data_IF_587971425308
#
_entry.id   IF_587971425308
#
_cell.length_a   1.000
_cell.length_b   1.000
_cell.length_c   1.000
_cell.angle_alpha   90.00
_cell.angle_beta   90.00
_cell.angle_gamma   90.00
#
_symmetry.space_group_name_H-M   'P 1'
#
loop_
_entity.id
_entity.type
_entity.pdbx_description
1 polymer ?
#
# COMPACT_ATOMS: atom_id res chain seq x y z
N UNK A 1 -7.48 29.67 -22.58
CA UNK A 1 -8.23 29.42 -21.72
C UNK A 1 -7.30 28.12 -21.03
N UNK A 2 -7.09 28.23 -19.79
CA UNK A 2 -6.27 26.95 -19.28
C UNK A 2 -7.48 25.93 -18.96
N UNK A 3 -7.38 24.71 -19.37
CA UNK A 3 -8.14 23.72 -18.97
C UNK A 3 -8.21 23.39 -17.56
N UNK A 4 -9.28 23.66 -16.98
CA UNK A 4 -9.52 23.90 -16.02
C UNK A 4 -9.11 22.01 -15.18
N UNK A 5 -7.91 21.81 -14.95
CA UNK A 5 -7.31 20.10 -14.11
C UNK A 5 -8.24 19.51 -13.52
N UNK A 6 -9.20 18.83 -13.90
CA UNK A 6 -10.18 18.19 -12.87
C UNK A 6 -9.56 17.53 -11.64
N UNK A 7 -9.96 17.11 -10.66
CA UNK A 7 -9.44 16.13 -9.82
C UNK A 7 -9.46 15.26 -9.70
N UNK A 8 -8.49 14.10 -9.53
CA UNK A 8 -8.17 12.75 -9.96
C UNK A 8 -9.37 11.99 -9.81
N UNK A 9 -9.92 12.43 -8.88
CA UNK A 9 -11.23 11.42 -8.18
C UNK A 9 -12.28 11.76 -9.46
N UNK A 10 -12.51 12.55 -10.08
CA UNK A 10 -13.30 13.09 -11.25
C UNK A 10 -12.48 12.17 -12.68
N UNK A 11 -11.66 12.31 -12.77
CA UNK A 11 -11.02 11.77 -14.07
C UNK A 11 -11.01 10.36 -13.71
N UNK A 12 -10.85 10.02 -12.68
CA UNK A 12 -10.77 8.55 -12.35
C UNK A 12 -12.56 8.22 -12.92
N UNK A 13 -13.43 8.20 -12.12
CA UNK A 13 -14.91 8.48 -11.69
C UNK A 13 -15.09 8.02 -13.44
N UNK A 14 -14.86 9.32 -13.90
CA UNK A 14 -15.43 9.58 -15.64
C UNK A 14 -14.76 8.33 -16.31
N UNK A 15 -13.51 7.59 -15.90
CA UNK A 15 -12.89 6.74 -16.83
C UNK A 15 -13.81 5.68 -16.86
N UNK A 16 -13.76 5.40 -15.42
CA UNK A 16 -14.22 3.70 -15.11
C UNK A 16 -15.71 3.83 -15.54
N UNK A 17 -16.68 5.12 -15.60
CA UNK A 17 -17.72 5.09 -15.55
C UNK A 17 -17.85 4.75 -17.57
N UNK A 18 -17.08 5.33 -17.78
CA UNK A 18 -16.93 5.20 -19.31
C UNK A 18 -16.24 3.60 -19.95
N UNK A 19 -15.40 2.54 -19.20
CA UNK A 19 -15.22 1.41 -18.98
C UNK A 19 -16.30 0.32 -18.71
N UNK A 20 -17.01 0.51 -17.77
CA UNK A 20 -18.23 -0.07 -17.80
C UNK A 20 -19.35 0.01 -18.39
N UNK A 21 -19.90 1.14 -19.34
CA UNK A 21 -20.34 1.50 -20.27
C UNK A 21 -19.99 0.57 -21.67
N UNK A 22 -19.04 0.49 -22.26
CA UNK A 22 -18.16 0.23 -22.67
C UNK A 22 -18.04 -1.61 -22.45
N UNK A 23 -18.48 -1.88 -21.13
CA UNK A 23 -18.46 -3.22 -21.28
C UNK A 23 -16.48 -4.16 -20.96
N UNK A 24 -16.03 -3.19 -20.89
CA UNK A 24 -14.58 -3.17 -20.45
C UNK A 24 -14.05 -2.81 -19.58
N UNK A 25 -14.50 -2.38 -18.15
CA UNK A 25 -14.22 -2.36 -16.94
C UNK A 25 -13.64 -4.21 -16.32
N UNK A 26 -12.40 -3.34 -15.73
CA UNK A 26 -11.78 -4.46 -14.86
C UNK A 26 -12.70 -5.10 -14.09
N UNK A 27 -13.70 -4.62 -13.52
CA UNK A 27 -14.98 -5.05 -12.58
C UNK A 27 -15.89 -5.77 -13.60
N UNK A 28 -16.14 -6.05 -14.98
CA UNK A 28 -16.71 -7.19 -15.80
C UNK A 28 -16.20 -7.92 -16.39
N UNK A 29 -14.95 -7.85 -17.02
CA UNK A 29 -13.95 -8.59 -17.33
C UNK A 29 -12.66 -9.27 -16.68
N UNK A 30 -12.53 -10.24 -15.94
CA UNK A 30 -11.85 -10.49 -15.46
C UNK A 30 -10.46 -11.15 -16.15
N UNK A 31 -10.58 -11.45 -16.84
CA UNK A 31 -9.36 -11.85 -18.34
C UNK A 31 -9.31 -10.63 -19.32
N UNK A 32 -8.14 -10.47 -19.56
CA UNK A 32 -7.74 -9.87 -21.07
C UNK A 32 -7.93 -10.73 -22.03
N UNK A 33 -8.20 -10.59 -23.22
CA UNK A 33 -7.88 -11.11 -25.05
C UNK A 33 -6.72 -11.34 -24.95
N UNK A 34 -5.46 -11.62 -23.93
CA UNK A 34 -4.78 -12.28 -24.32
C UNK A 34 -3.97 -13.25 -23.33
N UNK A 35 -5.31 -13.71 -22.40
CA UNK A 35 -5.40 -14.24 -21.77
C UNK A 35 -4.79 -14.24 -20.20
N UNK A 36 -4.48 -13.07 -19.92
CA UNK A 36 -3.87 -12.00 -18.68
C UNK A 36 -5.17 -11.67 -18.07
N UNK A 37 -4.42 -11.65 -16.31
CA UNK A 37 -5.29 -10.99 -15.60
C UNK A 37 -6.18 -9.42 -16.67
N UNK A 38 -6.98 -9.10 -15.90
CA UNK A 38 -7.75 -8.02 -16.34
C UNK A 38 -7.03 -6.86 -15.30
N UNK A 39 -7.23 -7.30 -14.17
CA UNK A 39 -6.46 -6.80 -13.02
C UNK A 39 -5.06 -7.24 -12.27
N UNK A 40 -4.18 -7.04 -12.18
CA UNK A 40 -3.18 -6.84 -11.30
C UNK A 40 -2.79 -5.73 -10.59
N UNK A 41 -2.55 -6.63 -9.49
CA UNK A 41 -2.41 -5.57 -8.59
C UNK A 41 -1.13 -4.49 -8.61
N UNK A 42 -1.40 -3.19 -8.19
CA UNK A 42 -0.11 -2.57 -8.50
C UNK A 42 1.07 -2.00 -7.41
N UNK A 43 1.79 -2.68 -7.29
CA UNK A 43 3.09 -2.93 -6.41
C UNK A 43 4.20 -2.09 -6.50
N UNK A 44 5.01 -1.66 -5.33
CA UNK A 44 6.20 -0.51 -5.17
C UNK A 44 7.17 -1.55 -5.45
N UNK A 45 8.17 -1.77 -6.56
CA UNK A 45 9.25 -2.75 -6.46
C UNK A 45 9.93 -2.53 -5.79
N UNK A 46 10.18 -1.52 -5.08
CA UNK A 46 11.72 -1.23 -4.07
C UNK A 46 11.24 -1.82 -2.65
N UNK A 47 10.02 -1.35 -2.24
CA UNK A 47 9.06 -1.79 -0.83
C UNK A 47 8.45 -2.95 -0.89
N UNK A 48 8.02 -3.62 -2.05
CA UNK A 48 7.48 -5.14 -2.00
C UNK A 48 5.73 -4.43 -1.32
N UNK A 49 5.61 -3.09 -1.54
CA UNK A 49 3.77 -3.15 -0.95
C UNK A 49 3.17 -2.27 -2.16
N UNK A 50 1.49 -3.00 -1.75
CA UNK A 50 0.31 -2.31 -2.64
C UNK A 50 0.31 -0.86 -2.24
N UNK A 51 -0.49 -0.58 -3.16
CA UNK A 51 -1.25 0.81 -3.08
C UNK A 51 -2.31 1.12 -2.47
N UNK A 52 -2.94 1.99 -2.08
CA UNK A 52 -4.32 2.43 -1.18
C UNK A 52 -4.99 1.79 -2.59
N UNK A 53 -6.34 1.75 -2.21
CA UNK A 53 -7.47 0.91 -2.89
C UNK A 53 -7.86 2.19 -4.15
N UNK A 54 -7.49 3.48 -3.88
CA UNK A 54 -7.91 4.32 -5.12
C UNK A 54 -6.99 4.59 -5.47
N UNK A 55 -5.83 4.41 -5.10
CA UNK A 55 -4.48 4.64 -5.78
C UNK A 55 -3.83 3.06 -6.79
N UNK A 56 -4.40 1.98 -6.89
CA UNK A 56 -4.71 0.82 -6.98
C UNK A 56 -5.72 0.63 -8.35
N UNK A 57 -6.64 1.56 -8.23
CA UNK A 57 -7.54 1.93 -9.51
C UNK A 57 -6.94 2.75 -10.13
N UNK A 58 -6.18 3.85 -10.19
CA UNK A 58 -6.01 4.74 -11.12
C UNK A 58 -4.69 4.22 -11.69
N UNK A 59 -3.66 3.46 -11.08
CA UNK A 59 -2.95 2.51 -11.55
C UNK A 59 -3.24 1.51 -12.89
N UNK A 60 -4.11 0.66 -12.45
CA UNK A 60 -4.73 -0.68 -12.91
C UNK A 60 -5.59 -0.11 -14.00
N UNK A 61 -6.28 1.19 -13.96
CA UNK A 61 -6.97 1.54 -15.26
C UNK A 61 -5.87 1.80 -16.31
N UNK A 62 -4.59 2.31 -16.31
CA UNK A 62 -3.60 2.32 -17.48
C UNK A 62 -3.38 1.10 -18.10
N UNK A 63 -3.88 0.28 -17.62
CA UNK A 63 -3.93 -0.94 -18.47
C UNK A 63 -2.50 -1.71 -19.18
N UNK A 64 -1.42 -1.49 -18.10
CA UNK A 64 -0.10 -1.71 -17.82
C UNK A 64 -0.30 -3.32 -17.95
N UNK A 65 0.71 -3.64 -18.45
CA UNK A 65 0.87 -5.56 -17.92
C UNK A 65 1.66 -5.73 -16.78
N UNK A 66 2.76 -4.75 -16.43
CA UNK A 66 3.86 -4.37 -15.65
C UNK A 66 3.14 -4.21 -14.49
N UNK A 67 3.03 -4.84 -13.56
CA UNK A 67 2.72 -4.26 -12.07
C UNK A 67 3.57 -3.30 -11.32
N UNK A 68 4.67 -2.99 -11.53
CA UNK A 68 5.57 -2.49 -10.93
C UNK A 68 5.32 -1.00 -11.50
N UNK A 69 5.02 0.29 -10.48
CA UNK A 69 4.87 1.14 -9.84
C UNK A 69 5.90 2.08 -9.46
N UNK A 70 6.37 2.97 -9.66
CA UNK A 70 7.39 3.55 -8.95
C UNK A 70 7.35 5.53 -9.40
N UNK A 71 7.95 6.25 -8.29
CA UNK A 71 7.95 7.47 -8.56
C UNK A 71 9.46 7.95 -9.39
N UNK A 72 9.67 9.10 -10.28
CA UNK A 72 10.57 9.29 -11.09
C UNK A 72 12.15 9.48 -10.15
N UNK A 73 11.88 9.86 -8.67
CA UNK A 73 12.76 9.75 -7.86
C UNK A 73 13.73 8.59 -7.62
N UNK A 74 12.32 7.76 -7.04
CA UNK A 74 12.76 6.39 -6.70
C UNK A 74 13.24 5.43 -7.67
N UNK A 75 12.82 5.88 -8.75
CA UNK A 75 13.64 4.57 -10.46
C UNK A 75 14.99 5.07 -10.32
N UNK A 76 15.71 6.62 -10.25
CA UNK A 76 16.78 6.91 -10.75
C UNK A 76 17.73 6.57 -9.11
N UNK A 77 17.35 6.96 -7.74
CA UNK A 77 17.77 6.01 -6.96
C UNK A 77 18.38 4.54 -7.27
N UNK A 78 17.24 3.81 -7.80
CA UNK A 78 17.55 2.26 -7.76
C UNK A 78 18.41 2.45 -9.42
N UNK A 79 18.82 3.64 -9.89
CA UNK A 79 20.18 3.67 -10.97
C UNK A 79 19.25 3.36 -11.95
N UNK A 80 17.50 3.48 -12.40
CA UNK A 80 17.18 3.68 -13.72
C UNK A 80 16.88 5.07 -14.07
N UNK A 81 16.44 5.09 -14.88
CA UNK A 81 15.66 6.22 -15.73
C UNK A 81 14.00 6.40 -16.24
N UNK A 82 13.38 7.08 -16.52
CA UNK A 82 12.13 7.36 -17.31
C UNK A 82 12.45 7.92 -18.16
N UNK A 83 11.64 7.26 -19.50
CA UNK A 83 11.86 7.54 -20.70
C UNK A 83 11.56 8.46 -20.89
N UNK A 84 12.12 9.32 -21.87
CA UNK A 84 11.77 10.75 -22.14
C UNK A 84 10.37 11.31 -22.64
N UNK A 85 9.77 10.83 -23.45
CA UNK A 85 7.92 11.03 -24.04
C UNK A 85 7.06 10.02 -22.48
N UNK A 86 7.98 9.67 -21.49
CA UNK A 86 6.93 8.95 -20.25
C UNK A 86 5.83 9.77 -19.79
N UNK A 87 4.76 9.58 -19.56
CA UNK A 87 3.65 10.07 -18.93
C UNK A 87 3.48 9.82 -17.70
N UNK A 88 3.77 10.23 -16.59
CA UNK A 88 3.47 9.87 -14.88
C UNK A 88 1.82 9.90 -14.91
N UNK A 89 1.52 8.82 -14.07
CA UNK A 89 0.21 8.46 -13.51
C UNK A 89 0.01 9.07 -11.96
N UNK A 90 -0.99 10.18 -11.93
CA UNK A 90 -1.10 10.94 -10.62
C UNK A 90 -1.73 10.04 -9.16
N UNK A 91 -1.28 10.08 -8.57
CA UNK A 91 -1.90 9.12 -7.26
C UNK A 91 -1.92 10.48 -6.40
N UNK A 92 -2.70 10.26 -5.38
CA UNK A 92 -3.12 10.87 -3.85
C UNK A 92 -2.17 10.28 -2.88
N UNK A 93 -1.91 10.40 -1.90
CA UNK A 93 -1.18 9.40 -0.95
C UNK A 93 -1.12 10.79 0.34
N UNK A 94 -1.65 10.44 2.01
CA UNK A 94 -1.29 11.16 3.03
C UNK A 94 -0.18 11.18 3.48
N UNK A 95 0.47 12.73 3.43
CA UNK A 95 1.76 12.66 3.48
C UNK A 95 1.68 13.42 4.91
N UNK A 96 2.14 13.02 5.75
CA UNK A 96 2.64 13.12 7.14
C UNK A 96 3.44 14.22 7.86
N UNK A 97 4.71 14.49 6.92
CA UNK A 97 5.99 15.43 6.60
C UNK A 97 6.25 15.36 5.39
N UNK A 98 6.81 16.84 5.42
CA UNK A 98 7.59 17.81 4.12
C UNK A 98 9.60 18.09 5.08
N UNK A 99 9.81 17.85 3.84
CA UNK A 99 11.60 18.02 4.09
C UNK A 99 11.71 19.45 3.86
N UNK A 100 11.81 20.65 5.17
CA UNK A 100 12.04 22.32 4.61
C UNK A 100 13.49 22.50 4.84
N UNK A 101 13.85 23.25 4.58
CA UNK A 101 15.43 24.02 4.44
C UNK A 101 15.32 24.17 5.65
N UNK A 102 16.34 24.74 6.70
CA UNK A 102 16.77 25.06 7.37
C UNK A 102 17.54 26.23 7.18
N UNK A 103 16.71 27.45 8.26
CA UNK A 103 16.95 28.93 7.63
C UNK A 103 17.26 29.51 9.10
N UNK A 104 18.25 30.78 8.56
CA UNK A 104 19.01 31.41 9.83
C UNK A 104 17.99 32.13 10.46
N UNK A 105 18.07 32.94 11.45
CA UNK A 105 17.10 34.04 12.20
C UNK A 105 16.33 35.13 10.99
N UNK A 106 17.49 35.48 10.25
CA UNK A 106 17.17 36.58 8.91
C UNK A 106 16.57 35.96 7.53
N UNK A 107 16.33 34.80 7.61
CA UNK A 107 15.54 33.82 6.82
C UNK A 107 16.45 33.37 5.32
N UNK A 108 18.04 33.31 5.95
CA UNK A 108 19.06 32.90 4.79
C UNK A 108 18.87 31.22 4.71
N UNK A 109 18.56 30.60 3.86
CA UNK A 109 19.28 29.29 3.90
C UNK A 109 20.42 28.74 4.70
N UNK A 110 20.43 27.81 5.47
CA UNK A 110 21.68 27.25 6.33
C UNK A 110 22.24 26.13 4.80
N UNK A 111 23.72 26.28 4.99
CA UNK A 111 24.41 25.44 3.87
C UNK A 111 25.56 24.79 4.50
N UNK A 112 25.66 23.72 4.42
CA UNK A 112 26.46 22.56 4.77
C UNK A 112 27.94 22.98 4.31
N UNK A 113 29.04 22.52 4.97
CA UNK A 113 30.61 22.57 4.01
C UNK A 113 30.33 21.91 2.97
N UNK A 114 29.57 21.12 2.54
CA UNK A 114 29.34 20.05 1.55
C UNK A 114 28.90 21.01 0.14
N UNK A 115 28.29 22.26 0.47
CA UNK A 115 27.89 23.25 -0.31
C UNK A 115 26.32 23.04 -0.71
N UNK A 116 25.77 21.86 0.18
CA UNK A 116 23.99 21.74 0.05
C UNK A 116 23.02 22.44 1.14
N UNK A 117 22.04 22.92 1.12
CA UNK A 117 21.19 22.99 2.19
C UNK A 117 21.26 22.28 2.46
N UNK A 118 21.39 22.57 4.14
CA UNK A 118 20.54 22.31 5.25
C UNK A 118 18.99 21.58 5.46
N UNK A 119 18.18 20.58 5.78
CA UNK A 119 16.98 20.24 5.81
C UNK A 119 16.96 19.74 7.23
N UNK A 120 15.29 20.05 7.33
CA UNK A 120 15.22 18.88 8.83
C UNK A 120 13.51 18.75 7.92
N UNK A 121 13.36 17.58 8.69
CA UNK A 121 11.74 17.04 8.67
C UNK A 121 10.94 17.74 9.84
N UNK A 122 9.94 17.62 8.86
CA UNK A 122 8.51 18.60 9.76
C UNK A 122 7.53 17.82 9.71
N UNK A 123 7.18 17.24 10.77
CA UNK A 123 6.10 16.43 11.08
C UNK A 123 4.53 17.41 10.92
N UNK A 124 3.84 17.08 10.28
CA UNK A 124 2.17 17.52 10.47
C UNK A 124 1.61 17.14 11.42
N UNK A 125 1.22 18.06 11.99
CA UNK A 125 0.14 17.48 13.25
C UNK A 125 -0.89 16.72 12.63
N UNK A 126 -1.75 16.67 11.28
CA UNK A 126 -2.52 15.95 10.22
C UNK A 126 -1.97 15.60 9.12
N UNK A 127 -2.24 14.67 8.71
CA UNK A 127 -1.56 14.13 7.22
C UNK A 127 -2.38 15.25 6.16
N UNK A 128 -1.43 15.30 5.15
CA UNK A 128 -1.76 16.79 4.49
C UNK A 128 -2.15 15.69 3.50
N UNK A 129 -2.63 16.24 1.95
CA UNK A 129 -2.92 15.78 0.85
C UNK A 129 -1.99 15.80 -0.38
N UNK A 130 -1.10 14.59 -0.04
CA UNK A 130 0.18 14.62 -0.88
C UNK A 130 0.00 14.54 -2.33
N UNK A 131 0.53 14.55 -3.31
CA UNK A 131 0.32 14.01 -4.59
C UNK A 131 1.32 13.36 -5.13
N UNK A 132 1.50 12.37 -6.09
CA UNK A 132 2.80 12.14 -6.66
C UNK A 132 2.77 11.70 -8.04
N UNK A 133 3.88 11.86 -9.06
CA UNK A 133 3.03 10.94 -10.48
C UNK A 133 4.41 10.04 -10.03
N UNK A 134 3.41 8.34 -10.43
CA UNK A 134 4.46 7.02 -10.58
C UNK A 134 4.28 6.63 -12.42
N UNK A 135 5.44 6.13 -12.43
CA UNK A 135 5.62 5.65 -13.94
C UNK A 135 5.55 4.01 -13.03
N UNK A 136 5.28 3.44 -14.58
CA UNK A 136 5.16 2.10 -14.71
C UNK A 136 6.41 1.33 -15.35
N UNK A 137 7.09 0.24 -14.58
CA UNK A 137 8.32 -0.17 -15.16
C UNK A 137 8.22 -0.36 -16.56
N UNK A 138 7.46 -0.27 -17.29
CA UNK A 138 7.24 -0.16 -18.99
C UNK A 138 8.07 0.80 -19.37
N UNK A 139 7.91 2.35 -18.46
CA UNK A 139 8.02 3.14 -18.99
C UNK A 139 9.50 3.81 -18.49
N UNK A 140 10.05 2.89 -17.85
CA UNK A 140 11.55 3.05 -17.34
C UNK A 140 12.77 1.74 -18.17
N UNK A 141 13.59 3.44 -18.10
CA UNK A 141 15.08 2.28 -19.12
C UNK A 141 15.12 1.61 -18.18
N UNK A 142 15.85 0.37 -19.15
CA UNK A 142 16.89 -0.40 -18.36
C UNK A 142 16.40 -1.56 -17.24
N UNK A 143 14.97 -1.62 -17.23
CA UNK A 143 14.38 -2.17 -15.78
C UNK A 143 14.24 -3.20 -15.84
N UNK A 144 14.80 -4.04 -14.81
CA UNK A 144 14.30 -5.56 -14.45
C UNK A 144 13.36 -6.29 -14.88
N UNK A 145 13.45 -7.64 -15.87
CA UNK A 145 12.56 -8.12 -16.16
C UNK A 145 11.05 -8.54 -14.86
N UNK A 146 10.24 -8.71 -15.43
CA UNK A 146 9.28 -9.11 -14.11
C UNK A 146 9.47 -9.97 -14.12
N UNK A 147 9.69 -11.23 -14.73
CA UNK A 147 9.87 -12.31 -14.38
C UNK A 147 10.83 -12.80 -13.14
N UNK A 148 12.09 -11.91 -12.98
CA UNK A 148 12.74 -12.34 -11.74
C UNK A 148 12.22 -11.80 -10.49
N UNK A 149 10.96 -10.87 -10.75
CA UNK A 149 10.51 -9.72 -9.30
C UNK A 149 9.24 -10.96 -9.26
N UNK A 150 8.61 -11.44 -10.05
CA UNK A 150 7.74 -12.76 -9.95
C UNK A 150 8.41 -13.57 -9.22
N UNK A 151 8.81 -14.76 -9.66
CA UNK A 151 10.38 -15.48 -9.17
C UNK A 151 10.66 -15.01 -7.78
N UNK A 152 10.99 -13.89 -6.82
CA UNK A 152 11.64 -13.90 -5.88
C UNK A 152 10.28 -13.88 -5.15
N UNK A 153 9.27 -12.98 -5.64
CA UNK A 153 7.54 -13.11 -4.82
C UNK A 153 6.97 -14.71 -4.76
N UNK A 154 7.42 -15.19 -5.17
CA UNK A 154 6.69 -16.56 -5.40
C UNK A 154 7.91 -17.40 -4.59
N UNK A 155 8.80 -17.40 -4.16
CA UNK A 155 9.72 -18.04 -3.42
C UNK A 155 9.68 -17.57 -1.82
N UNK A 156 9.22 -16.28 -1.45
CA UNK A 156 8.51 -15.37 -0.42
C UNK A 156 7.35 -16.33 -0.11
N UNK A 157 6.61 -16.47 -0.28
CA UNK A 157 5.11 -17.21 -0.20
C UNK A 157 5.06 -18.77 -0.55
N UNK A 158 5.12 -19.28 0.87
CA UNK A 158 5.04 -20.80 1.27
C UNK A 158 3.70 -21.35 0.97
N UNK A 159 2.91 -20.53 0.50
CA UNK A 159 1.14 -20.99 0.81
C UNK A 159 0.51 -20.64 -0.72
N UNK A 160 0.19 -21.60 -1.87
CA UNK A 160 -0.40 -21.43 -3.09
C UNK A 160 -1.33 -20.28 -2.82
N UNK A 161 -2.21 -19.56 -4.03
CA UNK A 161 -3.16 -18.86 -3.89
C UNK A 161 -4.01 -19.11 -3.38
N UNK A 162 -4.54 -20.74 -3.52
CA UNK A 162 -6.15 -21.29 -3.50
C UNK A 162 -5.59 -21.68 -1.46
N UNK A 163 -4.68 -22.19 -0.55
CA UNK A 163 -4.61 -21.82 0.39
C UNK A 163 -4.39 -20.80 1.14
N UNK A 164 -3.75 -19.94 0.48
CA UNK A 164 -3.84 -18.40 0.93
C UNK A 164 -5.65 -17.83 0.97
N UNK A 165 -6.31 -18.32 0.12
CA UNK A 165 -8.17 -18.11 0.37
C UNK A 165 -8.37 -18.77 0.73
N UNK A 166 -8.26 -20.18 1.19
CA UNK A 166 -9.04 -20.84 1.94
C UNK A 166 -8.49 -20.59 3.37
N UNK A 167 -7.64 -20.09 3.70
CA UNK A 167 -7.04 -19.82 5.06
C UNK A 167 -7.61 -18.12 5.47
N UNK A 168 -7.78 -17.37 4.59
CA UNK A 168 -8.36 -15.97 4.90
C UNK A 168 -10.17 -16.64 4.98
N UNK A 169 -10.59 -17.44 4.30
CA UNK A 169 -12.01 -17.59 4.65
C UNK A 169 -12.20 -18.44 5.86
N UNK A 170 -10.82 -19.05 6.39
CA UNK A 170 -11.25 -19.68 7.24
C UNK A 170 -10.88 -19.05 8.68
N UNK A 171 -10.19 -17.51 8.93
CA UNK A 171 -9.39 -16.87 9.68
C UNK A 171 -10.55 -15.64 9.93
N UNK A 172 -11.67 -15.45 8.69
CA UNK A 172 -13.04 -14.52 8.90
C UNK A 172 -13.75 -15.00 10.34
N UNK A 173 -13.56 -16.51 10.37
CA UNK A 173 -14.64 -17.15 10.93
C UNK A 173 -16.58 -16.40 10.95
N UNK A 174 -16.73 -16.45 9.62
CA UNK A 174 -17.56 -16.10 9.15
C UNK A 174 -19.00 -17.36 9.16
N UNK A 175 -20.04 -17.41 9.70
CA UNK A 175 -20.38 -19.07 9.20
C UNK A 175 -21.11 -19.12 8.09
N UNK A 176 -20.35 -20.15 7.09
CA UNK A 176 -21.29 -20.13 5.50
C UNK A 176 -21.99 -22.02 6.02
N UNK A 177 -22.91 -21.76 5.18
CA UNK A 177 -23.96 -22.79 5.09
C UNK A 177 -23.87 -22.70 3.66
N UNK A 178 -23.77 -23.73 3.52
CA UNK A 178 -24.05 -24.74 1.92
C UNK A 178 -25.36 -25.29 1.64
N UNK A 179 -25.91 -24.95 0.47
CA UNK A 179 -27.30 -24.89 0.18
C UNK A 179 -27.81 -24.27 -0.68
N UNK A 180 -28.83 -24.45 -1.57
CA UNK A 180 -29.53 -23.25 -2.59
C UNK A 180 -29.02 -23.62 -3.91
N UNK A 181 -29.25 -22.24 -4.55
CA UNK A 181 -28.66 -22.18 -6.46
C UNK A 181 -27.89 -20.66 -6.11
N UNK A 182 -27.82 -20.16 -4.86
CA UNK A 182 -27.22 -18.45 -4.95
C UNK A 182 -26.27 -18.67 -4.21
N UNK A 183 -25.62 -17.59 -4.23
CA UNK A 183 -23.99 -17.46 -3.11
C UNK A 183 -24.69 -15.69 -3.09
N UNK A 184 -25.19 -15.68 -1.44
CA UNK A 184 -25.52 -14.36 -1.05
C UNK A 184 -24.77 -14.48 0.83
N UNK A 185 -24.92 -13.38 1.17
CA UNK A 185 -24.87 -12.97 2.61
C UNK A 185 -26.63 -12.55 3.22
N UNK A 186 -26.84 -13.42 4.08
CA UNK A 186 -28.08 -13.43 5.09
C UNK A 186 -27.94 -12.23 6.38
N UNK A 187 -28.16 -11.07 6.31
CA UNK A 187 -27.61 -9.64 6.88
C UNK A 187 -28.22 -10.26 8.22
N UNK A 188 -29.92 -10.59 8.08
CA UNK A 188 -30.44 -10.75 9.60
C UNK A 188 -29.56 -12.19 10.37
N UNK A 189 -29.15 -13.12 10.09
CA UNK A 189 -28.79 -14.31 10.42
C UNK A 189 -27.35 -14.32 10.87
N UNK A 190 -26.49 -12.92 9.83
CA UNK A 190 -24.98 -12.99 9.96
C UNK A 190 -24.36 -14.11 8.94
N UNK A 191 -25.15 -14.92 8.61
CA UNK A 191 -24.85 -16.30 7.79
C UNK A 191 -24.62 -15.59 6.03
N UNK A 192 -23.42 -16.64 6.00
CA UNK A 192 -22.95 -16.31 4.32
C UNK A 192 -23.79 -18.07 3.64
N UNK A 193 -24.75 -17.73 2.69
CA UNK A 193 -25.15 -18.86 1.95
C UNK A 193 -24.13 -18.80 0.72
N UNK A 194 -23.57 -20.00 0.78
CA UNK A 194 -23.19 -20.79 -0.83
C UNK A 194 -23.91 -21.89 -1.98
N UNK A 195 -24.17 -21.76 -3.00
CA UNK A 195 -24.14 -23.22 -3.42
C UNK A 195 -23.12 -24.55 -2.91
N UNK A 196 -23.81 -25.66 -3.04
CA UNK A 196 -22.24 -26.56 -3.09
C UNK A 196 -21.36 -26.32 -4.04
N UNK A 197 -20.18 -26.93 -3.33
CA UNK A 197 -18.76 -26.57 -3.61
C UNK A 197 -18.79 -27.14 -5.45
N UNK A 198 -19.55 -28.30 -5.55
CA UNK A 198 -19.77 -29.01 -6.66
C UNK A 198 -20.62 -28.10 -7.94
N UNK A 199 -21.29 -27.60 -7.56
CA UNK A 199 -22.33 -26.52 -8.41
C UNK A 199 -21.27 -25.52 -8.96
N UNK A 200 -19.95 -25.40 -8.80
CA UNK A 200 -19.00 -24.20 -8.99
C UNK A 200 -18.54 -24.51 -10.20
N UNK A 201 -18.21 -23.83 -11.35
CA UNK A 201 -17.50 -24.51 -12.38
C UNK A 201 -16.00 -25.12 -12.22
N UNK A 202 -15.01 -24.43 -10.73
CA UNK A 202 -14.18 -24.92 -9.88
C UNK A 202 -13.67 -24.18 -8.82
N UNK A 203 -13.20 -24.84 -8.09
CA UNK A 203 -12.85 -24.73 -6.69
C UNK A 203 -12.33 -22.70 -6.65
N UNK A 204 -11.70 -22.34 -7.53
CA UNK A 204 -11.46 -20.84 -7.74
C UNK A 204 -12.94 -19.96 -7.67
N UNK A 205 -13.43 -20.11 -8.59
CA UNK A 205 -14.88 -19.61 -8.66
C UNK A 205 -15.83 -19.66 -7.20
N UNK A 206 -15.94 -20.72 -6.50
CA UNK A 206 -16.38 -21.03 -5.46
C UNK A 206 -15.57 -20.28 -4.22
N UNK A 207 -14.67 -19.97 -4.64
CA UNK A 207 -13.15 -19.04 -3.60
C UNK A 207 -14.01 -17.66 -3.44
N UNK A 208 -13.67 -17.30 -4.75
CA UNK A 208 -14.19 -15.83 -5.49
C UNK A 208 -15.25 -15.21 -5.32
N UNK A 209 -16.55 -16.12 -5.24
CA UNK A 209 -17.89 -15.90 -4.86
C UNK A 209 -17.85 -15.79 -2.90
N UNK A 210 -17.20 -16.65 -2.45
CA UNK A 210 -17.34 -16.54 -1.09
C UNK A 210 -16.41 -15.42 -0.38
N UNK A 211 -15.59 -15.11 -1.12
CA UNK A 211 -14.75 -13.42 -0.44
C UNK A 211 -15.29 -12.63 -1.00
N UNK A 212 -16.65 -12.25 -2.30
CA UNK A 212 -17.33 -11.51 -2.07
C UNK A 212 -18.64 -11.45 -1.46
N UNK A 213 -18.66 -12.67 -0.73
CA UNK A 213 -20.37 -12.55 0.54
C UNK A 213 -19.47 -12.21 1.63
N UNK A 214 -18.08 -12.97 1.52
CA UNK A 214 -17.14 -12.28 2.90
C UNK A 214 -17.12 -10.49 3.02
N UNK A 215 -16.72 -9.72 1.99
CA UNK A 215 -17.09 -8.20 1.76
C UNK A 215 -18.25 -7.96 2.24
N UNK A 216 -19.78 -8.55 2.13
CA UNK A 216 -20.91 -8.21 2.21
C UNK A 216 -21.02 -8.26 3.78
N UNK A 217 -20.51 -9.38 4.34
CA UNK A 217 -20.22 -9.58 5.70
C UNK A 217 -19.77 -8.93 6.82
N UNK A 218 -18.36 -8.28 6.12
CA UNK A 218 -17.94 -7.22 6.55
C UNK A 218 -18.45 -5.84 7.27
N UNK A 219 -19.55 -6.03 6.64
CA UNK A 219 -20.62 -4.70 6.66
C UNK A 219 -21.70 -4.41 7.60
N UNK A 220 -21.63 -5.59 8.63
CA UNK A 220 -22.33 -5.84 9.79
C UNK A 220 -22.32 -4.61 10.56
N UNK A 221 -23.32 -4.66 11.43
CA UNK A 221 -23.52 -3.73 12.68
C UNK A 221 -22.17 -4.04 13.98
N UNK A 222 -21.87 -5.13 13.85
CA UNK A 222 -20.83 -5.79 14.83
C UNK A 222 -19.44 -5.70 14.33
N UNK A 223 -19.86 -5.03 12.97
CA UNK A 223 -17.97 -4.98 12.42
C UNK A 223 -17.78 -3.80 11.78
N UNK A 224 -17.81 -3.50 10.66
CA UNK A 224 -17.89 -1.87 10.01
C UNK A 224 -18.87 -1.39 9.90
N UNK A 225 -20.54 -1.85 10.32
CA UNK A 225 -21.71 -1.08 10.35
C UNK A 225 -21.77 -0.36 9.40
N UNK A 226 -21.35 -0.82 7.66
CA UNK A 226 -21.55 -0.10 6.71
C UNK A 226 -23.46 0.59 6.40
N UNK A 227 -23.72 1.04 5.70
CA UNK A 227 -25.07 1.41 5.53
C UNK A 227 -25.69 0.46 4.12
N UNK A 228 -25.37 -1.10 4.92
CA UNK A 228 -26.06 -1.92 3.81
C UNK A 228 -27.56 -2.39 4.09
N UNK A 229 -28.49 -0.87 3.10
CA UNK A 229 -29.77 -0.83 3.48
C UNK A 229 -29.92 -0.59 1.55
N UNK A 230 -31.69 -0.74 1.50
CA UNK A 230 -32.26 -0.86 -0.41
C UNK A 230 -32.89 -1.95 -0.18
N UNK A 231 -33.35 -2.48 -1.29
CA UNK A 231 -33.73 -3.26 -2.32
C UNK A 231 -32.80 -3.90 -3.11
N UNK A 232 -33.08 -4.67 -3.68
CA UNK A 232 -32.29 -5.36 -4.91
C UNK A 232 -32.42 -4.35 -5.71
N UNK A 233 -31.81 -3.77 -6.78
CA UNK A 233 -31.36 -3.00 -7.86
C UNK A 233 -31.98 -1.49 -8.13
N UNK A 234 -32.24 -1.18 -6.34
CA UNK A 234 -31.65 0.35 -5.75
C UNK A 234 -30.07 0.75 -5.92
N UNK A 235 -30.56 2.23 -5.83
CA UNK A 235 -28.84 3.03 -5.67
C UNK A 235 -28.03 2.32 -4.92
N UNK A 236 -28.67 2.22 -3.36
CA UNK A 236 -28.29 2.03 -2.11
C UNK A 236 -27.50 0.66 -2.05
N UNK A 237 -28.46 -0.18 -2.79
CA UNK A 237 -27.95 -1.82 -3.17
C UNK A 237 -26.72 -1.78 -3.85
N UNK A 238 -26.90 -0.96 -4.96
CA UNK A 238 -25.38 -0.97 -6.06
C UNK A 238 -24.56 -0.01 -5.52
N UNK A 239 -24.49 0.87 -4.30
CA UNK A 239 -23.28 0.91 -3.77
C UNK A 239 -22.72 0.05 -2.64
N UNK A 240 -23.25 -0.77 -2.10
CA UNK A 240 -22.75 -1.67 -1.60
C UNK A 240 -21.99 -2.98 -2.38
N UNK A 241 -22.91 -3.49 -3.35
CA UNK A 241 -22.48 -4.05 -4.74
C UNK A 241 -20.93 -3.30 -4.75
N UNK A 242 -21.29 -2.38 -4.77
CA UNK A 242 -19.69 -1.23 -5.73
C UNK A 242 -18.34 -1.62 -4.72
N UNK A 243 -18.82 -1.59 -3.36
CA UNK A 243 -17.97 -1.86 -2.17
C UNK A 243 -17.51 -2.90 -2.41
N UNK A 244 -18.24 -3.97 -2.08
CA UNK A 244 -17.58 -5.63 -2.48
C UNK A 244 -16.94 -5.99 -3.66
N UNK A 245 -17.71 -5.33 -4.65
CA UNK A 245 -17.03 -5.40 -5.79
C UNK A 245 -15.71 -5.29 -6.27
N UNK A 246 -15.21 -4.29 -5.58
CA UNK A 246 -13.66 -3.57 -5.63
C UNK A 246 -12.83 -4.35 -4.44
N UNK A 247 -13.70 -4.32 -2.79
CA UNK A 247 -12.34 -5.00 -1.70
C UNK A 247 -12.55 -6.81 -2.52
N UNK A 248 -13.35 -7.61 -2.99
CA UNK A 248 -13.08 -8.16 -4.13
C UNK A 248 -12.06 -8.58 -4.75
N UNK A 249 -11.88 -7.69 -6.00
CA UNK A 249 -11.01 -6.94 -6.70
C UNK A 249 -9.64 -7.38 -6.15
N UNK A 250 -9.77 -6.48 -5.21
CA UNK A 250 -8.55 -6.31 -4.17
C UNK A 250 -7.69 -7.49 -3.39
N UNK A 251 -8.57 -7.92 -3.10
CA UNK A 251 -8.12 -9.35 -2.24
C UNK A 251 -7.77 -10.40 -3.35
N UNK A 252 -8.60 -10.63 -4.08
CA UNK A 252 -8.24 -11.81 -5.57
C UNK A 252 -6.97 -11.61 -6.30
N UNK A 253 -6.79 -10.07 -6.12
CA UNK A 253 -5.44 -9.56 -6.82
C UNK A 253 -4.09 -10.05 -6.39
N UNK A 254 -4.60 -9.41 -4.75
CA UNK A 254 -3.19 -9.73 -3.62
C UNK A 254 -2.99 -11.08 -3.63
N UNK A 255 -3.94 -12.08 -3.49
CA UNK A 255 -4.32 -13.49 -3.52
C UNK A 255 -3.97 -14.31 -4.41
N UNK A 256 -3.67 -13.71 -5.55
CA UNK A 256 -3.44 -14.33 -7.11
C UNK A 256 -4.60 -15.26 -7.46
N UNK A 257 -5.14 -15.69 -6.83
CA UNK A 257 -6.99 -15.83 -7.52
C UNK A 257 -7.77 -15.29 -8.41
N UNK A 258 -7.52 -13.73 -8.92
CA UNK A 258 -8.36 -12.98 -9.25
C UNK A 258 -9.95 -12.70 -8.79
N UNK A 259 -10.86 -12.62 -9.12
CA UNK A 259 -12.00 -11.88 -9.49
C UNK A 259 -12.92 -12.51 -10.19
N UNK A 260 -14.40 -12.92 -9.80
CA UNK A 260 -15.53 -13.02 -10.26
C UNK A 260 -16.86 -12.59 -10.01
N UNK A 261 -17.07 -11.25 -10.84
CA UNK A 261 -18.45 -11.15 -10.19
C UNK A 261 -19.87 -11.10 -11.30
N UNK A 262 -19.65 -12.65 -11.87
CA UNK A 262 -20.81 -13.29 -12.55
C UNK A 262 -20.98 -12.52 -13.77
N UNK A 263 -22.32 -12.50 -13.81
CA UNK A 263 -23.35 -12.03 -15.06
C UNK A 263 -23.71 -10.89 -14.54
N UNK A 264 -23.09 -9.98 -13.55
CA UNK A 264 -23.89 -8.89 -12.74
C UNK A 264 -23.41 -7.84 -14.10
N UNK A 265 -23.95 -7.82 -15.39
CA UNK A 265 -23.69 -6.80 -16.20
C UNK A 265 -25.15 -5.72 -15.52
N UNK A 266 -25.62 -6.07 -15.45
CA UNK A 266 -26.83 -5.57 -14.20
C UNK A 266 -26.42 -4.38 -13.39
N UNK A 267 -25.57 -4.64 -12.58
CA UNK A 267 -24.93 -3.11 -11.98
C UNK A 267 -24.21 -2.66 -12.88
N UNK A 268 -23.40 -2.76 -13.61
CA UNK A 268 -22.62 -1.99 -14.71
C UNK A 268 -23.56 -0.37 -14.67
N UNK A 269 -24.42 -0.65 -14.88
CA UNK A 269 -25.25 0.77 -15.46
C UNK A 269 -25.69 1.04 -14.03
N UNK A 270 -25.89 0.54 -13.15
CA UNK A 270 -25.99 1.59 -11.87
C UNK A 270 -25.02 2.13 -11.30
N UNK A 271 -24.00 1.47 -11.64
CA UNK A 271 -22.53 1.96 -10.89
C UNK A 271 -21.88 3.02 -11.87
N UNK A 272 -22.65 2.60 -12.99
CA UNK A 272 -21.68 4.24 -14.00
C UNK A 272 -22.54 5.48 -14.51
N UNK A 273 -24.18 4.92 -13.93
CA UNK A 273 -25.18 5.82 -12.98
C UNK A 273 -24.55 7.15 -11.66
N UNK A 274 -24.55 6.35 -11.34
CA UNK A 274 -23.89 6.55 -9.57
C UNK A 274 -22.64 7.37 -10.03
N UNK A 275 -21.58 6.98 -10.51
CA UNK A 275 -20.22 7.30 -10.73
C UNK A 275 -20.36 8.49 -11.61
N UNK A 276 -21.05 8.75 -12.52
CA UNK A 276 -21.74 10.29 -13.38
C UNK A 276 -22.44 11.20 -12.42
N UNK A 277 -23.29 10.69 -11.93
CA UNK A 277 -24.30 11.22 -10.35
C UNK A 277 -23.33 12.29 -8.95
N UNK A 278 -22.18 11.19 -9.07
CA UNK A 278 -21.72 11.38 -7.65
C UNK A 278 -20.31 11.01 -7.88
N UNK A 279 -18.99 11.76 -8.90
CA UNK A 279 -17.82 11.05 -9.24
C UNK A 279 -17.06 11.06 -7.61
N UNK A 280 -17.12 11.89 -6.70
CA UNK A 280 -16.32 10.99 -5.07
C UNK A 280 -16.98 9.65 -4.45
N UNK A 281 -17.46 9.46 -4.81
CA UNK A 281 -18.47 7.55 -4.70
C UNK A 281 -17.61 6.94 -4.73
N UNK A 282 -16.33 6.81 -6.25
CA UNK A 282 -15.54 6.38 -6.18
C UNK A 282 -14.41 6.30 -4.99
N UNK A 283 -14.04 7.28 -4.29
CA UNK A 283 -13.40 7.84 -3.57
C UNK A 283 -13.95 6.77 -2.01
N UNK A 284 -14.79 6.91 -2.00
CA UNK A 284 -16.15 6.27 -0.48
C UNK A 284 -15.47 5.00 -1.06
N UNK A 285 -16.41 4.60 -2.17
CA UNK A 285 -16.06 3.05 -2.07
C UNK A 285 -14.98 2.20 -2.26
N UNK A 286 -14.18 3.08 -2.72
CA UNK A 286 -12.54 2.57 -2.37
C UNK A 286 -11.68 2.89 -0.99
N UNK A 287 -12.28 3.70 -0.34
CA UNK A 287 -11.87 3.68 1.37
C UNK A 287 -12.42 2.77 1.96
N UNK A 288 -13.62 2.28 1.82
CA UNK A 288 -14.41 1.39 2.48
C UNK A 288 -13.65 0.05 2.08
N UNK A 289 -13.91 -0.51 0.90
CA UNK A 289 -13.14 -1.53 -0.06
C UNK A 289 -11.76 -1.76 0.74
N UNK A 290 -10.90 -0.79 0.52
CA UNK A 290 -9.19 -0.86 1.33
C UNK A 290 -9.61 -1.25 2.72
N UNK A 291 -10.84 -1.00 3.56
CA UNK A 291 -10.80 -1.06 5.30
C UNK A 291 -11.58 -2.85 5.47
N UNK A 292 -12.51 -3.33 3.96
CA UNK A 292 -13.16 -4.74 4.07
C UNK A 292 -11.61 -5.64 3.10
N UNK A 293 -10.58 -5.29 2.67
CA UNK A 293 -9.60 -5.78 2.11
C UNK A 293 -8.45 -6.06 3.51
N UNK A 294 -8.05 -5.28 4.08
CA UNK A 294 -7.48 -4.97 5.57
C UNK A 294 -8.30 -5.62 6.27
N UNK A 295 -9.06 -5.80 6.39
CA UNK A 295 -9.78 -6.69 8.04
C UNK A 295 -9.93 -8.05 7.50
N UNK A 296 -9.57 -8.46 6.15
CA UNK A 296 -10.15 -9.91 5.41
C UNK A 296 -8.66 -10.67 5.65
N UNK A 297 -7.65 -9.52 4.84
CA UNK A 297 -6.34 -10.10 4.81
C UNK A 297 -5.23 -9.48 6.08
N UNK A 298 -5.83 -9.22 6.98
CA UNK A 298 -5.32 -8.88 8.38
C UNK A 298 -4.45 -7.63 8.47
N UNK A 299 -4.29 -6.90 7.18
CA UNK A 299 -3.41 -5.83 7.22
C UNK A 299 -4.51 -4.88 7.95
N UNK A 300 -3.74 -4.79 9.34
CA UNK A 300 -4.26 -3.83 10.49
C UNK A 300 -4.24 -4.21 11.78
N UNK A 301 -4.26 -5.45 12.33
CA UNK A 301 -4.41 -5.94 13.37
C UNK A 301 -2.94 -5.53 14.19
N UNK A 302 -1.60 -5.01 13.84
CA UNK A 302 -0.90 -4.56 14.31
C UNK A 302 -0.66 -3.04 14.80
N UNK A 303 -2.10 -2.56 14.49
CA UNK A 303 -2.34 -1.28 15.49
C UNK A 303 -3.17 -1.44 16.55
N UNK A 304 -4.14 -2.30 16.87
CA UNK A 304 -5.07 -2.55 17.75
C UNK A 304 -4.56 -3.58 18.50
N UNK A 305 -3.10 -4.09 18.65
CA UNK A 305 -3.04 -5.64 19.62
C UNK A 305 -1.81 -4.76 20.32
N UNK A 306 -1.60 -3.06 20.11
CA UNK A 306 -0.62 -2.52 21.01
C UNK A 306 -0.96 -0.95 21.99
N UNK A 307 -2.70 -1.32 22.23
CA UNK A 307 -2.79 -0.61 23.30
C UNK A 307 -3.07 -1.22 24.79
N UNK A 308 -1.97 -2.54 24.57
CA UNK A 308 -2.58 -3.60 25.97
C UNK A 308 -1.26 -4.41 26.35
N UNK A 309 0.02 -4.33 25.27
CA UNK A 309 1.61 -4.44 26.29
C UNK A 309 2.25 -3.88 26.28
N UNK A 310 2.47 -2.81 26.78
CA UNK A 310 3.71 -1.78 26.64
C UNK A 310 4.52 -3.11 27.15
N UNK A 311 5.37 -3.43 26.36
CA UNK A 311 7.21 -3.85 26.52
C UNK A 311 7.18 -2.38 26.62
N UNK A 312 7.55 -1.50 27.97
CA UNK A 312 8.77 -0.37 28.15
C UNK A 312 10.23 -0.55 27.25
N UNK A 313 10.41 -0.05 26.33
CA UNK A 313 11.43 -0.53 25.80
C UNK A 313 12.22 1.42 26.44
N UNK A 314 12.74 1.31 27.76
CA UNK A 314 13.17 1.93 28.15
C UNK A 314 14.69 2.21 28.32
N UNK A 315 14.93 3.47 28.47
CA UNK A 315 16.40 3.70 28.56
C UNK A 315 17.40 2.88 29.39
N UNK A 316 18.07 2.63 29.47
CA UNK A 316 19.30 1.99 30.47
C UNK A 316 20.56 2.78 30.41
N UNK A 317 21.28 3.08 31.59
CA UNK A 317 22.43 3.27 31.89
C UNK A 317 23.26 2.71 31.13
N UNK A 318 24.05 3.16 30.25
CA UNK A 318 24.91 2.71 29.44
C UNK A 318 24.76 2.10 27.89
N UNK A 319 23.51 1.96 27.74
CA UNK A 319 22.95 2.36 26.40
C UNK A 319 23.71 2.76 25.42
N UNK A 320 24.25 2.61 24.34
CA UNK A 320 25.46 3.45 23.02
C UNK A 320 23.88 3.72 21.95
N UNK A 321 23.51 4.65 21.56
CA UNK A 321 22.15 5.08 20.61
C UNK A 321 22.86 5.46 19.71
N UNK A 322 22.97 5.46 18.54
CA UNK A 322 23.52 5.89 17.08
C UNK A 322 22.07 6.87 16.72
N UNK A 323 22.26 8.44 16.52
CA UNK A 323 21.02 8.84 16.36
C UNK A 323 21.65 10.37 15.75
N UNK A 324 21.38 10.34 14.25
CA UNK A 324 21.60 11.64 13.39
C UNK A 324 23.18 10.69 13.26
N UNK A 325 24.12 11.55 12.97
CA UNK A 325 25.72 11.78 12.71
C UNK A 325 26.59 11.76 14.11
N UNK A 326 25.80 11.03 15.02
CA UNK A 326 26.55 10.84 16.75
C UNK A 326 25.87 9.45 17.74
N UNK A 327 26.99 9.42 18.03
CA UNK A 327 26.39 7.97 19.07
C UNK A 327 26.18 8.88 20.27
N UNK A 328 24.71 8.63 21.09
CA UNK A 328 24.90 8.77 22.57
C UNK A 328 24.80 7.90 23.00
N UNK A 329 25.55 8.24 24.34
CA UNK A 329 25.72 7.09 25.84
C UNK A 329 24.70 7.51 26.69
N UNK A 330 23.86 6.58 27.17
CA UNK A 330 23.13 7.34 28.29
C UNK A 330 24.23 7.04 29.74
N UNK A 331 24.43 7.97 30.13
CA UNK A 331 24.96 8.22 31.40
C UNK A 331 24.32 7.81 32.77
N UNK A 332 23.24 8.04 32.59
CA UNK A 332 22.05 8.04 34.01
C UNK A 332 20.69 8.02 33.30
N UNK A 333 19.64 7.40 34.50
CA UNK A 333 18.89 7.88 34.28
C UNK A 333 17.88 7.86 35.60
N UNK A 334 16.73 8.52 35.57
CA UNK A 334 16.25 9.73 36.62
C UNK A 334 15.08 8.61 36.93
N UNK A 335 14.13 8.80 38.06
CA UNK A 335 13.36 8.62 38.78
C UNK A 335 11.93 8.71 37.70
N UNK A 336 12.13 9.90 37.57
CA UNK A 336 11.00 10.84 36.58
C UNK A 336 11.34 11.04 34.91
N UNK A 337 11.85 9.42 34.54
CA UNK A 337 11.81 9.22 33.12
C UNK A 337 13.30 10.08 32.62
N UNK A 338 13.61 11.22 33.34
CA UNK A 338 14.70 11.83 32.52
C UNK A 338 16.01 10.74 32.13
N UNK A 339 16.89 11.23 31.23
CA UNK A 339 17.78 10.53 31.02
C UNK A 339 19.03 11.80 30.72
N UNK A 340 20.35 11.11 31.40
CA UNK A 340 22.13 12.39 31.38
C UNK A 340 22.33 11.56 30.03
N UNK A 341 22.21 12.37 29.09
CA UNK A 341 23.43 11.64 28.03
C UNK A 341 24.90 12.37 27.49
N UNK A 342 25.45 11.42 27.00
CA UNK A 342 26.96 12.36 26.52
C UNK A 342 26.96 11.99 24.87
N UNK A 343 27.34 12.42 24.23
CA UNK A 343 27.43 12.67 22.74
C UNK A 343 28.89 12.50 22.28
N UNK A 344 29.52 11.83 21.13
CA UNK A 344 30.84 11.48 20.77
C UNK A 344 31.76 12.52 20.83
N UNK A 345 31.24 13.99 21.24
CA UNK A 345 32.41 14.74 21.43
C UNK A 345 31.99 15.13 22.88
N UNK A 346 31.95 14.05 23.59
CA UNK A 346 32.14 14.20 25.33
C UNK A 346 30.73 15.19 25.68
N UNK A 347 29.98 15.68 24.93
CA UNK A 347 28.81 16.73 25.40
C UNK A 347 28.15 15.77 26.09
N UNK A 348 27.68 17.03 27.47
CA UNK A 348 26.70 16.13 28.20
C UNK A 348 25.48 16.85 28.36
N UNK A 349 24.28 16.34 27.87
CA UNK A 349 22.84 16.89 27.89
C UNK A 349 22.12 16.13 28.60
N UNK A 350 20.87 17.05 29.53
CA UNK A 350 20.17 16.20 29.98
C UNK A 350 18.48 16.52 29.51
N UNK A 351 17.57 15.14 29.42
CA UNK A 351 17.17 15.44 28.16
C UNK A 351 15.91 14.52 28.55
N UNK A 352 14.45 15.15 29.19
CA UNK A 352 13.26 14.79 29.67
C UNK A 352 12.48 14.31 28.76
N UNK A 353 11.65 13.74 29.10
CA UNK A 353 10.91 12.67 27.88
C UNK A 353 9.28 13.94 27.30
N UNK A 354 9.66 15.09 27.70
CA UNK A 354 9.21 16.12 26.87
C UNK A 354 10.11 16.22 25.15
N UNK A 355 11.44 16.32 25.42
CA UNK A 355 12.41 16.63 24.61
C UNK A 355 12.47 16.29 23.43
N UNK A 356 12.35 16.80 22.39
CA UNK A 356 12.53 16.12 20.63
C UNK A 356 13.49 14.68 20.72
N UNK A 357 14.42 15.31 21.43
CA UNK A 357 15.84 14.23 21.55
C UNK A 357 15.51 12.99 22.09
N UNK A 358 14.62 13.19 22.96
CA UNK A 358 14.05 12.32 24.16
C UNK A 358 13.42 10.65 23.28
N UNK A 359 12.60 11.08 22.64
CA UNK A 359 11.65 10.41 22.15
C UNK A 359 12.34 10.14 20.61
N UNK A 360 12.83 10.82 19.90
CA UNK A 360 14.18 10.61 18.67
C UNK A 360 15.18 9.51 19.02
N UNK A 361 15.87 9.49 20.30
CA UNK A 361 16.74 8.52 21.12
C UNK A 361 16.21 6.92 21.17
N UNK A 362 14.68 7.36 21.56
CA UNK A 362 13.67 6.22 22.23
C UNK A 362 13.53 5.59 21.19
N UNK A 363 13.30 5.68 19.90
CA UNK A 363 12.98 5.44 18.32
C UNK A 363 13.90 4.71 18.11
N UNK A 364 15.12 5.39 17.90
CA UNK A 364 16.55 5.16 17.21
C UNK A 364 16.64 3.63 17.89
N UNK A 365 16.99 3.70 19.36
CA UNK A 365 17.40 2.25 20.19
C UNK A 365 15.97 1.13 19.87
N UNK A 366 14.59 1.52 19.68
CA UNK A 366 13.85 0.59 19.26
C UNK A 366 13.77 0.26 17.78
N UNK A 367 14.21 0.99 17.18
CA UNK A 367 14.36 0.31 15.72
C UNK A 367 16.19 0.51 15.33
N UNK A 368 16.72 -0.16 15.72
CA UNK A 368 18.78 0.54 15.31
C UNK A 368 19.17 0.60 14.35
N UNK A 369 19.37 1.34 13.60
CA UNK A 369 19.75 1.54 11.89
C UNK A 369 21.19 0.46 11.77
N UNK A 370 21.23 -0.51 11.40
CA UNK A 370 22.65 -0.65 10.81
C UNK A 370 23.41 -0.16 10.32
N UNK A 371 24.57 -0.30 10.30
CA UNK A 371 25.37 0.66 9.76
C UNK A 371 25.69 0.26 8.50
N UNK A 372 25.94 1.44 7.78
CA UNK A 372 26.51 1.44 6.03
C UNK A 372 27.99 0.27 5.78
N UNK A 373 28.18 -1.14 5.15
CA UNK A 373 29.32 -1.60 4.75
C UNK A 373 30.38 -0.52 4.07
N UNK A 374 31.11 0.53 4.86
CA UNK A 374 32.08 1.58 4.17
C UNK A 374 32.94 0.22 3.21
N UNK A 375 32.82 0.02 1.98
CA UNK A 375 33.52 0.22 0.82
C UNK A 375 34.83 0.54 0.98
N UNK A 376 36.30 -0.32 1.53
CA UNK A 376 37.38 0.75 1.53
C UNK A 376 38.10 1.14 0.16
N UNK A 377 37.87 1.96 -0.05
CA UNK A 377 39.14 1.98 -1.30
C UNK A 377 40.44 1.32 -1.31
N UNK A 378 40.31 -0.04 -1.64
CA UNK A 378 42.08 -0.19 -1.32
C UNK A 378 41.60 -1.21 -2.13
N UNK A 379 40.86 -1.87 -3.36
CA UNK A 379 41.45 -2.49 -4.58
C UNK A 379 41.88 -2.05 -6.19
N UNK A 380 41.70 -1.09 -6.21
CA UNK A 380 42.13 -0.50 -7.51
C UNK A 380 43.46 -0.45 -7.36
N UNK A 381 44.62 -0.94 -6.75
CA UNK A 381 46.02 -1.27 -7.52
C UNK A 381 46.64 -2.82 -7.74
N UNK A 382 45.72 -3.22 -7.77
CA UNK A 382 46.27 -5.10 -7.94
C UNK A 382 46.01 -6.02 -9.25
N UNK A 383 45.30 -5.06 -10.66
CA UNK A 383 45.06 -5.17 -11.77
C UNK A 383 46.36 -4.81 -13.14
N UNK A 384 46.97 -3.99 -12.07
CA UNK A 384 48.28 -3.59 -12.87
C UNK A 384 49.85 -4.10 -13.17
N UNK A 385 49.71 -5.81 -13.02
CA UNK A 385 50.68 -6.10 -13.61
C UNK A 385 50.55 -7.54 -13.51
N UNK A 386 50.53 -7.92 -14.83
CA UNK A 386 51.15 -9.60 -15.47
C UNK A 386 50.71 -9.19 -16.74
N UNK A 387 51.59 -9.86 -17.27
CA UNK A 387 51.17 -10.18 -19.14
C UNK A 387 51.61 -9.21 -20.11
N UNK A 388 53.19 -9.14 -20.42
CA UNK A 388 53.68 -8.68 -21.65
C UNK A 388 54.64 -9.80 -21.53
N UNK A 389 54.94 -10.69 -22.37
CA UNK A 389 55.88 -11.58 -23.08
C UNK A 389 55.28 -12.54 -23.53
N UNK A 390 54.69 -13.55 -24.31
CA UNK A 390 55.18 -13.39 -25.48
C UNK A 390 55.37 -15.10 -26.34
N UNK A 391 54.90 -14.54 -27.74
CA UNK A 391 55.64 -15.56 -28.66
C UNK A 391 54.57 -16.86 -28.60
#
# INVERSE_FOLDING_TARGET
>A
MSKQFKPLFEQLAEKLSAELRAGTSPLQKPIKENGMPAFVTPINPITGKGYSALNTIALALKGHDDPRWMSAEAARYAGNYVKEDAKGTLINFPKTSDIQAIRTPDGAKVVGEDGKTQTRTVEFAKPEKGVAFLFNAEQIKDFPPLEDFLKKQQEAQPLTPIERAEKLIADSKAVIVHGGQEAFYDKAKDEIHLPEKDQFENETKYLQAAIHQLAHWTGHESRQKRPMEGRFGSQEYGREEFRAAIASMLIGGELKIGHNFGPHAAYATNWAKTLKDDPYELSKAAYDAQRIASMLLGVGKKKEIKEGAGVEVGFKKGDQIAYSDTTYKVLETYKNKNIKVEDANGGRINVKPTDVLYKSLLEAKANPMEPEMVISEEQEQEQGQTNKIGR
#
